data_IF_909117238083
#
_entry.id   IF_909117238083
#
_cell.length_a   1.000
_cell.length_b   1.000
_cell.length_c   1.000
_cell.angle_alpha   90.00
_cell.angle_beta   90.00
_cell.angle_gamma   90.00
#
_symmetry.space_group_name_H-M   'P 1'
#
loop_
_entity.id
_entity.type
_entity.pdbx_description
1 polymer ?
#
# COMPACT_ATOMS: atom_id res chain seq x y z
N UNK A 1 26.98 -4.49 28.14
CA UNK A 1 27.05 -4.85 26.94
C UNK A 1 26.96 -3.70 26.42
N UNK A 2 27.81 -3.67 25.07
CA UNK A 2 27.85 -2.73 24.55
C UNK A 2 26.65 -2.34 23.74
N UNK A 3 26.41 -1.25 23.22
CA UNK A 3 25.55 -1.02 21.91
C UNK A 3 25.29 -1.78 20.77
N UNK A 4 26.53 -1.90 20.15
CA UNK A 4 26.82 -3.12 19.03
C UNK A 4 26.45 -4.22 19.66
N UNK A 5 26.87 -4.93 20.93
CA UNK A 5 26.50 -5.87 21.28
C UNK A 5 24.89 -6.37 21.09
N UNK A 6 24.41 -5.35 22.09
CA UNK A 6 22.71 -5.33 21.62
C UNK A 6 22.13 -5.59 20.48
N UNK A 7 22.87 -4.64 19.77
CA UNK A 7 22.02 -4.48 18.15
C UNK A 7 22.27 -5.92 17.37
N UNK A 8 23.48 -6.53 17.66
CA UNK A 8 23.98 -7.63 16.99
C UNK A 8 23.09 -9.02 17.45
N UNK A 9 23.03 -8.94 18.79
CA UNK A 9 21.82 -10.04 19.40
C UNK A 9 20.31 -9.75 18.91
N UNK A 10 19.75 -8.52 18.29
CA UNK A 10 18.76 -8.82 17.98
C UNK A 10 18.85 -8.66 16.38
N UNK A 11 19.54 -9.44 16.02
CA UNK A 11 20.32 -9.31 14.19
C UNK A 11 19.94 -10.97 14.65
N UNK A 12 20.27 -11.82 15.61
CA UNK A 12 19.92 -12.99 15.65
C UNK A 12 18.66 -13.52 15.74
N UNK A 13 17.75 -12.29 15.96
CA UNK A 13 16.14 -12.77 16.16
C UNK A 13 15.72 -12.83 14.28
N UNK A 14 16.34 -12.02 13.51
CA UNK A 14 15.67 -11.32 12.39
C UNK A 14 15.97 -12.27 10.92
N UNK A 15 15.44 -12.35 10.24
CA UNK A 15 15.44 -13.37 8.84
C UNK A 15 15.36 -12.23 7.69
N UNK A 16 15.86 -12.84 6.94
CA UNK A 16 15.99 -12.14 5.25
C UNK A 16 15.03 -12.78 4.05
N UNK A 17 14.47 -12.43 3.33
CA UNK A 17 13.28 -13.22 2.74
C UNK A 17 13.32 -12.34 1.50
N UNK A 18 13.66 -13.07 0.28
CA UNK A 18 14.39 -12.67 -0.86
C UNK A 18 13.14 -13.16 -1.87
N UNK A 19 11.74 -12.69 -2.93
CA UNK A 19 11.22 -13.23 -3.59
C UNK A 19 12.01 -13.03 -4.78
N UNK A 20 12.18 -14.07 -5.96
CA UNK A 20 13.52 -13.98 -6.78
C UNK A 20 12.64 -14.75 -8.34
N UNK A 21 12.09 -13.80 -9.07
CA UNK A 21 12.03 -14.33 -10.46
C UNK A 21 12.85 -14.22 -11.19
N UNK A 22 13.39 -15.08 -12.17
CA UNK A 22 14.62 -14.63 -13.11
C UNK A 22 15.97 -13.92 -12.42
N UNK A 23 15.97 -13.86 -11.23
CA UNK A 23 17.12 -13.23 -10.36
C UNK A 23 18.54 -12.98 -11.18
N UNK A 24 18.77 -11.77 -10.46
CA UNK A 24 20.09 -11.36 -11.14
C UNK A 24 21.56 -12.19 -10.99
N UNK A 25 22.82 -12.40 -11.51
CA UNK A 25 23.59 -13.34 -11.44
C UNK A 25 24.15 -12.56 -10.20
N UNK A 26 24.23 -11.73 -9.00
CA UNK A 26 24.80 -10.81 -8.03
C UNK A 26 23.89 -11.63 -6.94
N UNK A 27 23.13 -11.95 -6.92
CA UNK A 27 22.21 -12.28 -5.92
C UNK A 27 23.23 -13.47 -4.86
N UNK A 28 23.69 -14.31 -5.26
CA UNK A 28 24.63 -15.61 -4.70
C UNK A 28 25.95 -14.28 -3.65
N UNK A 29 26.25 -13.21 -4.23
CA UNK A 29 26.98 -12.97 -3.37
C UNK A 29 26.65 -11.69 -2.40
N UNK A 30 25.28 -11.60 -3.01
CA UNK A 30 24.51 -10.59 -1.84
C UNK A 30 23.97 -11.24 -0.64
N UNK A 31 23.55 -12.22 -0.74
CA UNK A 31 23.71 -13.77 0.01
C UNK A 31 24.62 -13.91 1.06
N UNK A 32 25.87 -14.41 0.36
CA UNK A 32 26.87 -14.51 1.06
C UNK A 32 27.35 -13.19 1.98
N UNK A 33 27.43 -12.17 1.33
CA UNK A 33 27.59 -10.72 2.29
C UNK A 33 26.58 -11.22 3.46
N UNK A 34 25.16 -11.27 3.03
CA UNK A 34 24.17 -11.05 4.24
C UNK A 34 24.81 -12.38 5.30
N UNK A 35 25.07 -13.28 4.79
CA UNK A 35 25.66 -14.49 5.69
C UNK A 35 26.69 -14.21 6.98
N UNK A 36 27.44 -13.32 6.44
CA UNK A 36 28.65 -12.78 7.46
C UNK A 36 27.86 -11.99 8.41
N UNK A 37 26.34 -11.55 8.52
CA UNK A 37 26.13 -11.34 9.92
C UNK A 37 25.66 -12.10 10.64
N UNK A 38 24.96 -11.93 11.69
CA UNK A 38 24.40 -12.86 12.78
C UNK A 38 22.94 -12.89 12.02
N UNK A 39 22.13 -13.18 11.13
CA UNK A 39 20.81 -13.04 10.77
C UNK A 39 20.30 -14.66 11.30
N UNK A 40 19.20 -14.90 11.36
CA UNK A 40 18.67 -16.43 11.86
C UNK A 40 18.56 -17.31 10.63
N UNK A 41 18.36 -16.58 9.77
CA UNK A 41 17.83 -17.14 8.15
C UNK A 41 18.20 -16.50 6.90
N UNK A 42 17.92 -16.62 5.90
CA UNK A 42 17.91 -16.29 4.60
C UNK A 42 16.77 -17.07 3.88
N UNK A 43 15.76 -16.61 3.65
CA UNK A 43 14.48 -17.47 2.80
C UNK A 43 14.80 -16.42 1.47
N UNK A 44 14.81 -17.60 0.44
CA UNK A 44 14.71 -17.29 -0.60
C UNK A 44 13.27 -18.13 -1.97
N UNK A 45 13.09 -17.27 -2.35
CA UNK A 45 11.61 -17.73 -2.70
C UNK A 45 11.73 -17.56 -4.72
N UNK A 46 11.86 -18.98 -5.03
CA UNK A 46 12.01 -19.52 -6.59
C UNK A 46 11.01 -19.34 -7.00
N UNK A 47 9.88 -18.35 -7.87
CA UNK A 47 8.90 -18.01 -8.01
C UNK A 47 8.84 -18.59 -9.33
N UNK A 48 9.29 -19.59 -9.38
CA UNK A 48 8.99 -20.71 -10.69
C UNK A 48 9.74 -19.83 -11.90
N UNK A 49 11.26 -20.10 -11.57
CA UNK A 49 11.91 -19.07 -12.54
C UNK A 49 12.45 -20.41 -13.62
N UNK A 50 12.73 -19.88 -15.15
CA UNK A 50 13.11 -20.87 -16.09
C UNK A 50 14.24 -21.64 -15.53
N UNK A 51 14.59 -22.90 -16.28
CA UNK A 51 15.34 -24.30 -15.89
C UNK A 51 16.85 -23.60 -15.81
N UNK A 52 16.76 -21.84 -16.68
CA UNK A 52 18.36 -21.38 -17.09
C UNK A 52 18.82 -20.83 -15.46
N UNK A 53 18.33 -20.55 -14.49
CA UNK A 53 18.41 -20.13 -13.62
C UNK A 53 18.72 -21.30 -12.40
N UNK A 54 18.49 -22.84 -12.66
CA UNK A 54 18.43 -23.64 -11.51
C UNK A 54 20.03 -23.66 -10.52
N UNK A 55 21.06 -23.19 -11.60
CA UNK A 55 22.71 -23.46 -11.03
C UNK A 55 22.66 -22.46 -10.04
N UNK A 56 22.10 -21.21 -9.79
CA UNK A 56 21.91 -19.86 -9.46
C UNK A 56 21.45 -20.47 -7.82
N UNK A 57 20.09 -21.18 -8.01
CA UNK A 57 19.56 -21.88 -7.03
C UNK A 57 19.74 -22.87 -5.93
N UNK A 58 20.86 -23.49 -7.33
CA UNK A 58 21.61 -25.03 -6.23
C UNK A 58 22.76 -24.11 -5.59
N UNK A 59 23.54 -22.62 -5.67
CA UNK A 59 24.39 -22.81 -5.38
C UNK A 59 23.99 -21.94 -4.34
N UNK A 60 22.67 -21.29 -3.96
CA UNK A 60 21.94 -20.85 -2.82
C UNK A 60 21.71 -22.00 -2.06
N UNK A 61 21.31 -23.08 -2.18
CA UNK A 61 20.81 -24.19 -1.19
C UNK A 61 21.97 -24.91 -0.83
N UNK A 62 23.28 -24.44 -1.35
CA UNK A 62 24.48 -25.09 -0.43
C UNK A 62 25.13 -24.37 0.97
N UNK A 63 24.76 -22.95 0.53
CA UNK A 63 24.89 -21.70 1.71
C UNK A 63 24.34 -22.61 3.14
N UNK A 64 24.74 -22.42 4.33
CA UNK A 64 24.53 -22.21 5.54
C UNK A 64 23.34 -21.58 5.69
N UNK A 65 22.15 -21.86 6.40
CA UNK A 65 21.39 -20.80 7.47
C UNK A 65 20.47 -20.64 5.93
N UNK A 66 20.42 -21.00 4.44
CA UNK A 66 19.56 -20.28 3.49
C UNK A 66 18.80 -21.45 3.49
N UNK A 67 17.51 -21.55 3.09
CA UNK A 67 16.70 -22.02 2.84
C UNK A 67 15.90 -21.11 1.19
N UNK A 68 15.85 -22.62 0.16
CA UNK A 68 15.46 -22.04 -1.13
C UNK A 68 13.92 -22.67 -0.94
N UNK A 69 12.65 -21.96 -1.06
CA UNK A 69 11.39 -22.59 -1.60
C UNK A 69 11.18 -22.13 -2.97
N UNK A 70 10.44 -22.87 -3.56
CA UNK A 70 10.44 -23.32 -5.62
C UNK A 70 9.04 -23.46 -5.26
N UNK A 71 8.01 -22.64 -6.21
CA UNK A 71 7.07 -21.84 -6.76
C UNK A 71 6.94 -22.87 -8.19
N UNK A 72 6.02 -23.77 -8.62
CA UNK A 72 5.51 -24.71 -9.59
C UNK A 72 5.55 -24.24 -11.04
N UNK A 73 5.06 -22.39 -10.51
CA UNK A 73 5.28 -21.27 -11.90
C UNK A 73 5.21 -19.83 -10.86
N UNK A 74 5.32 -18.92 -11.67
CA UNK A 74 5.27 -18.25 -11.31
C UNK A 74 3.75 -17.35 -10.67
N UNK A 75 4.04 -16.98 -9.70
CA UNK A 75 2.45 -16.66 -8.74
C UNK A 75 2.16 -15.07 -8.38
N UNK A 76 3.88 -14.46 -8.96
CA UNK A 76 3.90 -12.98 -8.68
C UNK A 76 4.19 -12.66 -7.15
N UNK A 77 5.27 -11.54 -6.98
CA UNK A 77 6.03 -11.25 -5.98
C UNK A 77 5.22 -11.38 -4.54
N UNK A 78 3.68 -10.90 -4.22
CA UNK A 78 3.23 -10.99 -3.33
C UNK A 78 2.94 -12.58 -2.98
N UNK A 79 2.56 -13.23 -3.71
CA UNK A 79 2.33 -14.68 -3.50
C UNK A 79 3.61 -14.92 -2.64
N UNK A 80 5.20 -14.61 -3.45
CA UNK A 80 6.28 -15.19 -3.36
C UNK A 80 6.44 -14.68 -1.68
N UNK A 81 6.09 -13.32 -0.89
CA UNK A 81 6.27 -12.88 -0.14
C UNK A 81 5.63 -13.73 1.42
N UNK A 82 4.07 -14.03 0.74
CA UNK A 82 3.28 -14.90 1.37
C UNK A 82 3.83 -16.09 1.86
N UNK A 83 4.18 -17.22 0.91
CA UNK A 83 5.16 -18.46 1.25
C UNK A 83 5.74 -18.08 2.23
N UNK A 84 7.10 -16.84 1.90
CA UNK A 84 8.36 -16.87 2.67
C UNK A 84 7.66 -16.25 4.52
N UNK A 85 6.77 -15.45 4.30
CA UNK A 85 5.94 -15.40 5.46
C UNK A 85 5.53 -16.57 6.61
N UNK A 86 4.75 -17.57 5.74
CA UNK A 86 3.87 -18.64 6.47
C UNK A 86 4.97 -19.35 6.53
N UNK A 87 6.56 -19.81 5.43
CA UNK A 87 7.41 -20.56 6.17
C UNK A 87 8.06 -19.90 7.26
N UNK A 88 8.23 -18.84 7.58
CA UNK A 88 8.90 -18.01 8.55
C UNK A 88 8.48 -18.40 10.07
N UNK A 89 6.93 -18.30 9.69
CA UNK A 89 6.34 -18.16 10.90
C UNK A 89 6.32 -19.53 11.44
N UNK A 90 6.51 -20.88 10.85
CA UNK A 90 5.78 -22.23 10.91
C UNK A 90 7.60 -22.75 11.02
N UNK A 91 8.32 -22.08 10.69
CA UNK A 91 9.81 -23.00 10.82
C UNK A 91 10.93 -22.49 11.85
N UNK A 92 10.17 -20.90 12.12
CA UNK A 92 11.00 -20.16 12.78
C UNK A 92 10.42 -19.23 14.34
N UNK A 93 9.85 -19.95 15.12
CA UNK A 93 9.03 -19.48 16.09
C UNK A 93 9.46 -18.37 16.69
N UNK A 94 11.14 -18.30 16.92
CA UNK A 94 12.28 -17.32 17.52
C UNK A 94 12.04 -16.06 16.61
N UNK A 95 11.44 -15.96 15.30
CA UNK A 95 11.40 -15.22 14.42
C UNK A 95 10.86 -13.93 14.88
N UNK A 96 11.24 -12.84 15.36
CA UNK A 96 11.11 -11.22 15.85
C UNK A 96 10.38 -10.35 14.61
N UNK A 97 10.88 -10.52 13.53
CA UNK A 97 11.03 -9.93 11.99
C UNK A 97 11.04 -10.50 11.18
N UNK A 98 11.54 -9.84 9.71
CA UNK A 98 11.82 -10.45 8.12
C UNK A 98 12.21 -8.78 7.83
N UNK A 99 12.74 -8.67 7.08
CA UNK A 99 13.96 -8.05 6.19
C UNK A 99 13.71 -8.44 5.17
N UNK A 100 13.02 -7.20 3.81
CA UNK A 100 12.11 -8.14 2.23
C UNK A 100 13.00 -7.59 1.60
N UNK A 101 14.00 -7.61 0.53
CA UNK A 101 14.75 -7.61 -0.25
C UNK A 101 14.70 -7.73 -2.25
N UNK A 102 14.69 -7.06 -2.82
CA UNK A 102 14.47 -7.63 -4.08
C UNK A 102 15.92 -8.34 -4.68
N UNK A 103 15.26 -9.14 -5.75
CA UNK A 103 16.36 -10.57 -6.32
C UNK A 103 17.13 -9.97 -7.40
N UNK A 104 16.87 -8.42 -8.03
CA UNK A 104 17.31 -7.83 -8.97
C UNK A 104 18.43 -6.97 -8.91
N UNK A 105 19.76 -7.05 -7.61
CA UNK A 105 20.60 -6.56 -7.03
C UNK A 105 20.25 -4.74 -6.89
N UNK A 106 19.01 -4.20 -6.76
CA UNK A 106 19.39 -2.90 -6.32
C UNK A 106 19.41 -2.34 -4.39
N UNK A 107 19.53 -3.35 -4.50
CA UNK A 107 19.56 -3.86 -2.69
C UNK A 107 20.91 -4.22 -1.92
N UNK A 108 21.77 -3.13 -1.77
CA UNK A 108 23.00 -3.47 -0.90
C UNK A 108 22.44 -4.57 0.06
N UNK A 109 24.08 -5.38 1.02
CA UNK A 109 24.01 -6.24 1.88
C UNK A 109 24.24 -4.87 3.32
N UNK A 110 24.48 -3.85 2.94
CA UNK A 110 24.68 -2.24 3.87
C UNK A 110 23.07 -2.20 4.06
N UNK A 111 22.75 -1.79 3.42
CA UNK A 111 21.11 -1.28 3.33
C UNK A 111 20.31 -1.89 3.68
N UNK A 112 20.14 -3.55 3.49
CA UNK A 112 19.29 -4.90 3.86
C UNK A 112 19.81 -4.42 5.27
N UNK A 113 20.69 -4.58 5.69
CA UNK A 113 21.83 -4.53 7.99
C UNK A 113 21.03 -3.08 8.08
N UNK A 114 20.94 -1.81 7.48
CA UNK A 114 20.32 -0.77 8.36
C UNK A 114 18.96 -1.03 8.43
N UNK A 115 18.58 -1.30 7.19
CA UNK A 115 16.82 -1.95 7.86
C UNK A 115 16.74 -2.48 8.95
N UNK A 116 17.34 -3.53 8.87
CA UNK A 116 17.36 -4.86 9.83
C UNK A 116 17.68 -3.83 11.18
N UNK A 117 18.89 -3.12 11.40
CA UNK A 117 19.43 -2.63 12.88
C UNK A 117 18.00 -1.77 12.86
N UNK A 118 17.25 -1.11 12.04
CA UNK A 118 16.07 -0.18 12.25
C UNK A 118 14.84 -0.94 12.90
N UNK A 119 14.53 -1.91 12.18
CA UNK A 119 14.18 -2.51 12.84
C UNK A 119 14.42 -3.38 14.23
N UNK A 120 15.34 -3.61 14.55
CA UNK A 120 15.72 -4.02 16.00
C UNK A 120 15.72 -3.00 16.66
N UNK A 121 15.58 -1.81 16.78
CA UNK A 121 15.54 -0.67 17.41
C UNK A 121 14.03 -0.55 17.51
N UNK A 122 13.38 -0.35 16.74
CA UNK A 122 11.92 -0.37 16.46
C UNK A 122 10.92 -1.33 16.34
N UNK A 123 10.88 -2.90 16.92
CA UNK A 123 10.45 -3.82 16.84
C UNK A 123 8.68 -3.73 16.73
N UNK A 124 7.85 -2.95 16.82
CA UNK A 124 6.67 -2.33 16.36
C UNK A 124 6.44 -1.73 15.41
N UNK A 125 7.78 -1.16 14.37
CA UNK A 125 7.10 -0.52 13.53
C UNK A 125 7.43 -1.01 11.85
N UNK A 126 6.37 -0.62 11.03
CA UNK A 126 6.83 -1.50 9.56
C UNK A 126 8.33 -0.21 9.47
N UNK A 127 9.09 -0.72 8.55
CA UNK A 127 10.66 -0.32 8.60
C UNK A 127 10.10 -0.04 6.54
N UNK A 128 10.73 0.64 6.19
CA UNK A 128 11.13 1.19 5.07
C UNK A 128 11.78 1.26 4.50
N UNK A 129 13.14 0.92 3.51
CA UNK A 129 14.36 1.30 2.79
C UNK A 129 13.50 2.66 1.98
N UNK A 130 14.03 3.92 2.07
CA UNK A 130 13.48 5.08 1.30
C UNK A 130 15.22 5.53 0.56
N UNK A 131 14.76 5.48 -0.73
CA UNK A 131 15.50 6.07 -1.27
C UNK A 131 15.85 7.30 -1.91
N UNK A 132 17.14 8.12 -1.86
CA UNK A 132 17.26 9.29 -1.84
C UNK A 132 17.11 9.57 -3.15
N UNK A 133 16.12 10.71 -3.96
CA UNK A 133 16.19 11.12 -5.33
C UNK A 133 16.62 12.00 -5.26
N UNK A 134 17.58 12.16 -5.77
CA UNK A 134 18.82 13.43 -5.95
C UNK A 134 18.64 13.93 -7.62
N UNK A 135 18.97 15.33 -7.53
CA UNK A 135 19.30 16.20 -8.89
C UNK A 135 19.56 15.03 -10.54
N UNK A 136 20.31 14.01 -10.07
CA UNK A 136 20.92 13.33 -11.47
C UNK A 136 19.47 12.11 -11.46
N UNK A 137 18.43 11.84 -10.89
CA UNK A 137 16.99 11.03 -11.26
C UNK A 137 16.55 11.46 -12.00
N UNK A 138 16.43 10.75 -13.29
CA UNK A 138 15.55 11.01 -13.98
C UNK A 138 14.27 11.17 -13.69
N UNK A 139 13.50 13.03 -14.71
CA UNK A 139 12.32 14.03 -14.46
C UNK A 139 11.25 12.58 -14.26
N UNK A 140 10.95 11.67 -15.26
CA UNK A 140 10.02 10.68 -15.49
C UNK A 140 9.96 9.74 -13.65
N UNK A 141 10.58 9.81 -13.07
CA UNK A 141 11.07 8.84 -12.15
C UNK A 141 10.34 9.80 -10.72
N UNK A 142 10.85 10.55 -10.47
CA UNK A 142 10.72 12.14 -9.12
C UNK A 142 8.90 12.38 -9.76
N UNK A 143 8.61 12.04 -11.30
CA UNK A 143 6.90 12.42 -10.93
C UNK A 143 6.23 11.52 -10.71
N UNK A 144 6.95 10.62 -10.90
CA UNK A 144 6.04 8.92 -10.81
C UNK A 144 6.18 8.92 -9.26
N UNK A 145 7.21 8.81 -8.64
CA UNK A 145 7.80 9.23 -7.30
C UNK A 145 6.44 10.33 -6.20
N UNK A 146 6.41 11.22 -6.69
CA UNK A 146 5.70 12.40 -6.35
C UNK A 146 4.21 11.98 -6.12
N UNK A 147 3.60 11.87 -7.54
CA UNK A 147 2.59 10.91 -8.02
C UNK A 147 1.78 9.87 -6.82
N UNK A 148 2.76 8.53 -6.53
CA UNK A 148 2.62 7.69 -6.01
C UNK A 148 2.12 7.78 -4.61
N UNK A 149 3.42 8.68 -3.90
CA UNK A 149 3.34 9.80 -2.93
C UNK A 149 1.86 10.34 -2.14
N UNK A 150 1.76 11.41 -3.25
CA UNK A 150 0.24 11.93 -2.94
C UNK A 150 -0.99 10.64 -2.79
N UNK A 151 -0.84 9.59 -4.08
CA UNK A 151 -2.00 8.82 -4.39
C UNK A 151 -1.79 7.73 -2.93
N UNK A 152 -0.61 7.49 -2.32
CA UNK A 152 -0.31 6.72 -1.31
C UNK A 152 -0.73 7.72 0.32
N UNK A 153 -0.58 8.79 0.43
CA UNK A 153 -0.59 9.68 1.17
C UNK A 153 -1.99 9.53 1.06
N UNK A 154 -3.19 9.50 -0.21
CA UNK A 154 -4.31 9.81 0.48
C UNK A 154 -5.20 8.65 0.67
N UNK A 155 -4.33 7.44 0.16
CA UNK A 155 -5.57 6.27 -0.03
C UNK A 155 -4.90 5.23 1.10
N UNK A 156 -3.49 5.48 1.65
CA UNK A 156 -3.13 4.72 3.13
C UNK A 156 -3.10 5.89 4.53
N UNK A 157 -2.79 7.09 3.91
CA UNK A 157 -3.14 8.05 5.38
C UNK A 157 -1.58 8.31 5.83
N UNK A 158 -0.78 7.80 4.84
CA UNK A 158 0.47 7.97 5.42
C UNK A 158 1.59 8.38 4.56
N UNK A 159 2.27 9.84 4.70
CA UNK A 159 3.24 10.47 3.89
C UNK A 159 4.48 9.90 3.96
N UNK A 160 4.77 8.96 2.96
CA UNK A 160 5.80 8.21 2.86
C UNK A 160 7.22 8.85 1.87
N UNK A 161 8.03 8.88 2.20
CA UNK A 161 9.37 9.67 0.98
C UNK A 161 9.84 8.43 -0.34
N UNK A 162 9.49 7.05 0.30
CA UNK A 162 9.61 6.08 -1.09
C UNK A 162 8.49 4.65 -0.91
N UNK A 163 7.16 4.63 -1.49
CA UNK A 163 6.24 3.63 -1.11
C UNK A 163 6.33 3.05 -2.20
N UNK A 164 7.78 2.78 -2.97
CA UNK A 164 7.50 1.41 -3.77
C UNK A 164 8.99 0.73 -3.94
N UNK A 165 9.91 1.20 -2.64
CA UNK A 165 10.43 0.51 -2.32
C UNK A 165 9.90 -1.44 -2.52
N UNK A 166 11.18 -2.17 -2.80
CA UNK A 166 10.92 -3.47 -1.79
C UNK A 166 11.37 -3.91 -0.62
N UNK A 167 12.28 -3.09 0.06
CA UNK A 167 13.48 -3.04 0.90
C UNK A 167 12.34 -2.50 2.03
N UNK A 168 12.25 -3.86 2.73
CA UNK A 168 10.92 -3.38 4.20
C UNK A 168 11.50 -4.39 5.53
N UNK A 169 11.67 -3.49 6.40
CA UNK A 169 11.50 -4.28 7.81
C UNK A 169 10.32 -4.71 8.06
N UNK A 170 9.87 -5.83 8.23
CA UNK A 170 8.19 -6.28 8.58
C UNK A 170 8.16 -7.07 10.19
N UNK A 171 8.23 -6.83 11.02
CA UNK A 171 7.66 -7.33 12.28
C UNK A 171 6.84 -8.70 12.83
N UNK A 172 7.15 -9.38 13.31
CA UNK A 172 6.52 -10.63 13.61
C UNK A 172 4.56 -10.31 13.45
N UNK A 173 4.50 -9.29 14.21
CA UNK A 173 3.42 -9.10 14.53
C UNK A 173 2.10 -9.00 13.38
N UNK A 174 3.09 -8.89 12.07
CA UNK A 174 2.79 -8.54 10.91
C UNK A 174 1.99 -9.74 9.92
N UNK A 175 2.77 -10.68 10.41
CA UNK A 175 2.71 -11.94 9.17
C UNK A 175 1.32 -13.10 8.90
N UNK A 176 0.76 -12.87 9.93
CA UNK A 176 -0.56 -13.50 9.95
C UNK A 176 -1.86 -12.46 8.97
N UNK A 177 -1.14 -11.23 9.29
CA UNK A 177 -2.42 -10.14 8.43
C UNK A 177 -1.79 -10.36 7.10
N UNK A 178 -0.42 -10.12 6.66
CA UNK A 178 -0.02 -10.12 5.11
C UNK A 178 -0.30 -11.48 4.81
N UNK A 179 -0.60 -12.62 5.33
CA UNK A 179 -0.79 -13.66 4.55
C UNK A 179 -2.54 -13.67 3.90
N UNK A 180 -3.02 -13.00 4.96
CA UNK A 180 -4.67 -13.22 4.70
C UNK A 180 -5.30 -11.89 3.49
N UNK A 181 -3.89 -11.05 2.80
CA UNK A 181 -4.16 -10.74 1.98
C UNK A 181 -4.18 -11.40 0.94
N UNK A 182 -5.43 -11.16 0.35
CA UNK A 182 -6.06 -11.64 -1.06
C UNK A 182 -4.83 -11.50 -2.49
N UNK A 183 -4.25 -10.17 -2.47
CA UNK A 183 -2.96 -10.00 -3.37
C UNK A 183 -1.93 -10.75 -3.28
N UNK A 184 -1.81 -10.98 -4.63
CA UNK A 184 -0.17 -11.63 -5.05
C UNK A 184 0.48 -11.22 -5.86
N UNK A 185 -0.08 -9.97 -6.68
CA UNK A 185 1.12 -9.14 -7.34
C UNK A 185 2.19 -7.79 -6.44
N UNK A 186 2.30 -7.26 -7.41
CA UNK A 186 2.71 -6.05 -7.01
C UNK A 186 1.42 -5.20 -5.70
N UNK A 187 0.54 -4.79 -6.22
CA UNK A 187 -0.44 -4.91 -5.44
C UNK A 187 -0.15 -4.80 -4.13
N UNK A 188 0.22 -6.14 -3.67
CA UNK A 188 0.52 -6.57 -2.12
C UNK A 188 1.61 -6.02 -1.18
N UNK A 189 2.59 -4.11 -1.74
CA UNK A 189 3.04 -3.93 -1.14
C UNK A 189 2.24 -2.34 -0.81
N UNK A 190 1.39 -2.43 -1.57
CA UNK A 190 0.54 -0.92 -1.08
C UNK A 190 -0.40 -1.84 -0.25
N UNK A 191 -1.27 -3.12 -0.32
CA UNK A 191 -2.23 -3.67 0.87
C UNK A 191 -1.39 -3.84 2.20
N UNK A 192 -0.20 -4.38 2.16
CA UNK A 192 0.72 -4.06 3.30
C UNK A 192 0.95 -2.98 4.16
N UNK A 193 1.10 -1.82 3.35
CA UNK A 193 0.69 -0.50 4.06
C UNK A 193 -0.49 -0.04 4.68
N UNK A 194 -1.38 -0.91 4.25
CA UNK A 194 -2.70 -0.33 4.70
C UNK A 194 -3.39 -1.38 5.60
N UNK A 195 -2.50 -2.54 5.87
CA UNK A 195 -2.78 -3.36 6.91
C UNK A 195 -1.75 -3.12 7.54
N UNK A 196 -0.82 -2.85 8.10
CA UNK A 196 0.20 -2.04 8.91
C UNK A 196 -0.39 -0.85 9.70
N UNK A 197 -1.30 -0.33 8.41
CA UNK A 197 -2.07 1.07 9.34
C UNK A 197 -2.62 1.02 10.00
N UNK A 198 -3.91 -0.52 9.63
CA UNK A 198 -5.18 -0.84 9.90
C UNK A 198 -4.31 -1.76 11.60
N UNK A 199 -3.24 -2.00 11.70
CA UNK A 199 -2.51 -2.74 12.38
C UNK A 199 -1.96 -2.08 13.99
N UNK A 200 -2.36 -0.60 13.71
CA UNK A 200 -1.94 0.43 14.63
C UNK A 200 -0.40 0.26 14.64
N UNK A 201 0.68 -0.11 13.25
CA UNK A 201 1.86 -0.12 13.24
C UNK A 201 2.46 1.64 12.98
N UNK A 202 3.68 1.93 13.46
CA UNK A 202 4.45 2.91 12.96
C UNK A 202 5.05 2.57 11.76
N UNK A 203 5.45 3.87 11.29
CA UNK A 203 6.25 3.73 9.87
C UNK A 203 7.11 4.24 10.26
N UNK A 204 8.52 3.72 10.03
CA UNK A 204 9.91 4.26 10.10
C UNK A 204 9.89 4.18 8.80
N UNK A 205 11.27 5.07 8.34
CA UNK A 205 12.12 5.06 7.22
C UNK A 205 13.61 5.29 7.30
N UNK A 206 14.11 4.47 6.81
CA UNK A 206 15.79 4.24 6.72
C UNK A 206 16.10 4.87 5.33
N UNK A 207 17.31 5.65 5.03
CA UNK A 207 17.36 6.21 4.04
C UNK A 207 18.73 5.22 3.40
N UNK A 208 18.50 4.64 2.03
CA UNK A 208 18.71 3.66 1.58
C UNK A 208 19.32 4.15 0.05
N UNK A 209 21.04 3.33 -0.22
CA UNK A 209 21.60 4.14 -2.06
C UNK A 209 20.49 3.76 -2.73
N UNK A 210 20.56 4.69 -3.71
CA UNK A 210 19.55 4.17 -4.80
C UNK A 210 20.92 3.41 -6.20
N UNK A 211 20.92 2.16 -6.16
CA UNK A 211 21.59 1.71 -7.07
C UNK A 211 21.22 1.57 -8.65
N UNK A 212 21.39 2.19 -9.62
CA UNK A 212 21.59 2.02 -11.27
C UNK A 212 21.83 1.17 -11.90
N UNK A 213 21.59 0.17 -11.99
CA UNK A 213 21.99 -0.97 -13.01
C UNK A 213 22.15 -0.48 -14.47
N UNK A 214 22.97 -0.07 -14.91
CA UNK A 214 22.90 0.11 -16.40
C UNK A 214 22.20 -0.82 -17.36
N UNK A 215 21.23 -1.14 -18.16
CA UNK A 215 20.77 -1.99 -18.86
C UNK A 215 19.74 -2.44 -18.03
N UNK A 216 18.87 -2.44 -17.41
CA UNK A 216 17.66 -2.51 -16.57
C UNK A 216 16.70 -3.40 -17.08
N UNK A 217 17.20 -4.33 -17.49
CA UNK A 217 16.26 -6.00 -18.43
C UNK A 217 15.40 -6.30 -17.58
N UNK A 218 15.89 -6.93 -16.09
CA UNK A 218 15.18 -7.06 -15.18
C UNK A 218 14.36 -6.74 -14.30
N UNK A 219 14.24 -5.16 -14.55
CA UNK A 219 12.95 -4.27 -13.60
C UNK A 219 11.32 -5.04 -14.75
N UNK A 220 10.29 -5.94 -14.29
CA UNK A 220 9.28 -5.96 -14.69
C UNK A 220 8.12 -5.44 -14.27
N UNK A 221 8.52 -4.02 -13.48
CA UNK A 221 8.25 -3.41 -12.99
C UNK A 221 7.46 -2.09 -13.92
N UNK A 222 6.27 -2.29 -13.91
CA UNK A 222 5.19 -1.06 -14.95
C UNK A 222 5.14 0.33 -14.20
N UNK A 223 5.76 0.66 -13.90
CA UNK A 223 4.99 2.70 -12.93
C UNK A 223 3.77 3.01 -13.48
N UNK A 224 3.63 2.71 -14.44
CA UNK A 224 1.76 2.54 -15.01
C UNK A 224 0.77 2.09 -14.13
N UNK A 225 0.98 0.65 -14.63
CA UNK A 225 0.19 -0.22 -14.22
C UNK A 225 0.22 -0.43 -12.89
N UNK A 226 1.29 -0.55 -12.01
CA UNK A 226 1.83 -1.06 -10.65
C UNK A 226 1.04 0.49 -9.70
N UNK A 227 0.70 1.41 -10.28
CA UNK A 227 0.48 2.73 -9.81
C UNK A 227 -0.47 2.69 -9.98
N UNK A 228 -1.62 2.08 -10.88
CA UNK A 228 -2.53 1.80 -11.49
C UNK A 228 -3.80 1.46 -10.36
N UNK A 229 -3.30 0.52 -9.66
CA UNK A 229 -4.10 0.34 -8.32
C UNK A 229 -3.96 1.32 -7.12
N UNK A 230 -3.17 2.20 -6.92
CA UNK A 230 -3.39 3.40 -5.85
C UNK A 230 -4.55 4.17 -6.38
N UNK A 231 -4.44 4.12 -7.92
CA UNK A 231 -5.40 5.02 -8.18
C UNK A 231 -6.77 4.42 -8.58
N UNK A 232 -6.83 3.01 -8.22
CA UNK A 232 -8.00 2.32 -8.62
C UNK A 232 -9.03 2.36 -7.26
N UNK A 233 -8.12 2.99 -6.40
CA UNK A 233 -9.62 3.39 -5.32
C UNK A 233 -10.05 4.75 -5.45
N UNK A 234 -9.16 5.46 -5.62
CA UNK A 234 -9.71 7.04 -5.86
C UNK A 234 -10.50 6.96 -7.25
N UNK A 235 -10.50 6.09 -8.19
CA UNK A 235 -11.41 6.17 -9.28
C UNK A 235 -12.39 5.32 -8.76
N UNK A 236 -12.39 4.73 -8.19
CA UNK A 236 -13.89 4.09 -7.67
C UNK A 236 -14.36 5.08 -6.54
N UNK A 237 -13.69 5.36 -6.04
CA UNK A 237 -14.59 6.58 -5.20
C UNK A 237 -15.12 7.85 -5.73
N UNK A 238 -14.30 8.56 -7.08
CA UNK A 238 -15.13 9.12 -8.33
C UNK A 238 -15.97 8.81 -8.97
N UNK A 239 -16.29 7.38 -9.58
CA UNK A 239 -17.13 6.78 -10.22
C UNK A 239 -18.21 6.82 -9.29
N UNK A 240 -18.42 6.33 -8.37
CA UNK A 240 -19.63 5.99 -7.15
C UNK A 240 -19.71 7.59 -6.90
N UNK A 241 -19.06 8.43 -6.46
CA UNK A 241 -19.33 9.70 -6.87
C UNK A 241 -19.83 10.32 -7.85
N UNK A 242 -19.62 10.32 -8.93
CA UNK A 242 -20.22 10.50 -10.58
C UNK A 242 -21.90 9.33 -10.50
N UNK A 243 -21.92 8.31 -10.15
CA UNK A 243 -23.17 7.81 -10.28
C UNK A 243 -24.08 8.06 -9.39
N UNK A 244 -23.20 8.40 -7.74
CA UNK A 244 -24.30 9.38 -6.93
C UNK A 244 -25.04 10.55 -7.68
N UNK A 245 -23.92 11.59 -8.10
CA UNK A 245 -24.66 12.76 -8.99
C UNK A 245 -25.61 12.62 -9.79
N UNK A 246 -25.40 11.01 -11.25
CA UNK A 246 -26.68 10.81 -12.01
C UNK A 246 -27.69 10.79 -11.45
N UNK A 247 -27.69 9.59 -10.28
CA UNK A 247 -28.97 8.95 -9.63
C UNK A 247 -29.75 9.99 -8.57
N UNK A 248 -29.15 10.89 -7.90
CA UNK A 248 -29.70 12.30 -7.58
C UNK A 248 -30.07 12.62 -8.54
N UNK A 249 -29.97 13.44 -9.65
CA UNK A 249 -30.52 14.12 -10.52
C UNK A 249 -31.70 13.20 -11.16
N UNK A 250 -31.73 11.85 -12.01
CA UNK A 250 -32.68 10.92 -12.26
C UNK A 250 -34.00 11.25 -11.34
N UNK A 251 -33.74 10.71 -9.80
CA UNK A 251 -34.65 10.93 -8.93
C UNK A 251 -35.31 12.86 -9.02
N UNK A 252 -34.46 13.47 -8.49
CA UNK A 252 -35.75 14.67 -9.13
C UNK A 252 -36.23 14.60 -10.12
N UNK A 253 -35.58 14.67 -11.47
CA UNK A 253 -36.46 14.80 -12.67
C UNK A 253 -37.58 14.16 -12.57
N UNK A 254 -37.60 12.59 -12.18
CA UNK A 254 -38.62 11.78 -11.65
C UNK A 254 -39.66 12.37 -10.67
N UNK A 255 -39.21 12.79 -10.03
CA UNK A 255 -40.32 12.96 -8.77
C UNK A 255 -40.92 15.03 -9.25
N UNK A 256 -40.28 15.43 -9.80
CA UNK A 256 -40.40 17.02 -10.49
C UNK A 256 -41.57 16.46 -11.55
N UNK A 257 -41.02 15.41 -12.75
CA UNK A 257 -42.21 15.24 -13.83
C UNK A 257 -43.44 15.00 -13.65
N UNK A 258 -43.99 14.20 -12.31
CA UNK A 258 -44.70 13.72 -11.56
C UNK A 258 -45.65 15.19 -10.73
N UNK A 259 -45.45 15.62 -11.27
CA UNK A 259 -45.87 17.02 -10.36
C UNK A 259 -45.40 16.90 -8.72
N UNK A 260 -44.05 16.55 -8.34
CA UNK A 260 -43.60 16.43 -6.62
C UNK A 260 -43.13 17.71 -6.82
N UNK A 261 -43.30 18.95 -6.48
CA UNK A 261 -42.74 20.35 -6.52
C UNK A 261 -41.43 19.97 -6.13
N UNK A 262 -40.69 21.31 -6.35
CA UNK A 262 -39.07 21.91 -6.20
C UNK A 262 -38.86 20.75 -4.92
N UNK A 263 -39.20 21.39 -3.85
CA UNK A 263 -38.94 20.83 -2.49
C UNK A 263 -38.36 19.46 -2.45
N UNK A 264 -39.76 18.35 -2.20
CA UNK A 264 -39.88 17.26 -2.37
C UNK A 264 -38.97 16.64 -3.35
N UNK A 265 -38.34 17.20 -4.85
CA UNK A 265 -37.68 16.43 -5.96
C UNK A 265 -36.20 16.61 -5.24
N UNK A 266 -36.08 17.37 -4.84
CA UNK A 266 -34.89 18.01 -4.21
C UNK A 266 -33.98 16.66 -3.05
N UNK A 267 -35.40 17.29 -2.11
CA UNK A 267 -35.34 16.21 -0.66
C UNK A 267 -35.36 14.60 -1.05
N UNK A 268 -36.04 14.06 -1.92
CA UNK A 268 -35.52 12.87 -2.72
C UNK A 268 -34.69 12.55 -3.48
N UNK A 269 -34.17 13.02 -4.69
CA UNK A 269 -32.63 13.01 -5.26
C UNK A 269 -31.45 12.90 -4.00
N UNK A 270 -31.60 14.16 -3.15
CA UNK A 270 -30.07 13.96 -2.09
C UNK A 270 -30.50 13.14 -1.09
N UNK A 271 -31.17 12.45 -0.66
CA UNK A 271 -31.66 11.40 -0.31
C UNK A 271 -31.27 10.16 -0.35
N UNK A 272 -31.73 9.83 -1.79
CA UNK A 272 -31.31 8.51 -2.28
C UNK A 272 -29.97 8.38 -2.49
N UNK A 273 -29.55 9.94 -3.48
CA UNK A 273 -28.02 9.72 -3.58
C UNK A 273 -27.18 9.32 -2.42
N UNK A 274 -27.33 10.14 -1.19
CA UNK A 274 -26.44 10.04 -0.06
C UNK A 274 -26.85 8.46 0.03
N UNK A 275 -27.64 7.57 0.71
CA UNK A 275 -27.79 6.28 0.65
C UNK A 275 -27.18 5.58 -0.14
N UNK A 276 -27.15 6.00 -1.31
CA UNK A 276 -26.36 4.89 -2.51
C UNK A 276 -24.97 5.08 -2.34
N UNK A 277 -24.41 6.21 -2.31
CA UNK A 277 -23.00 6.78 -1.75
C UNK A 277 -22.63 6.35 -0.81
N UNK A 278 -23.17 5.93 0.40
CA UNK A 278 -22.61 5.58 1.54
C UNK A 278 -22.62 4.04 1.51
N UNK A 279 -23.52 3.62 0.72
CA UNK A 279 -23.89 2.25 0.71
C UNK A 279 -22.78 1.58 -0.02
N UNK A 280 -22.15 2.33 -1.53
CA UNK A 280 -21.39 1.62 -2.75
C UNK A 280 -20.01 2.23 -1.86
N UNK A 281 -19.98 3.15 -1.09
CA UNK A 281 -18.44 3.41 -0.79
C UNK A 281 -17.93 2.60 -0.07
N UNK A 282 -19.19 2.36 1.00
CA UNK A 282 -18.81 1.02 2.62
C UNK A 282 -18.60 -0.21 1.88
N UNK A 283 -19.11 -0.48 0.65
CA UNK A 283 -19.10 -1.88 0.09
C UNK A 283 -17.64 -2.37 -1.35
N UNK A 284 -17.73 -1.18 -1.86
CA UNK A 284 -17.08 -1.25 -2.83
C UNK A 284 -15.94 -0.69 -2.92
N UNK A 285 -15.58 0.51 -2.14
CA UNK A 285 -14.36 1.57 -1.79
C UNK A 285 -13.70 1.01 -1.00
N UNK A 286 -14.30 1.30 0.23
CA UNK A 286 -13.23 1.02 1.53
C UNK A 286 -13.61 -0.74 2.22
N UNK A 287 -14.28 -1.24 1.44
CA UNK A 287 -14.76 -2.77 2.26
C UNK A 287 -15.19 -2.96 3.95
N UNK A 288 -15.23 -1.75 4.25
CA UNK A 288 -15.61 -1.89 5.66
C UNK A 288 -16.85 -2.79 6.21
N UNK A 289 -16.34 -3.38 7.40
CA UNK A 289 -17.08 -4.19 8.46
C UNK A 289 -17.77 -3.50 9.13
N UNK A 290 -17.60 -2.31 9.72
CA UNK A 290 -17.95 -1.95 10.88
C UNK A 290 -19.49 -1.49 10.80
N UNK A 291 -20.31 -1.48 12.26
CA UNK A 291 -21.98 -2.03 12.30
C UNK A 291 -22.09 -0.28 11.71
N UNK A 292 -23.17 -0.09 11.14
CA UNK A 292 -23.96 1.03 10.32
C UNK A 292 -24.49 1.66 10.85
N UNK A 293 -24.40 1.46 12.36
CA UNK A 293 -25.04 2.11 13.95
C UNK A 293 -24.27 3.22 13.90
N UNK A 294 -22.81 2.53 13.66
CA UNK A 294 -21.95 3.71 13.95
C UNK A 294 -21.25 4.41 12.55
N UNK A 295 -20.83 3.57 11.67
CA UNK A 295 -20.89 4.71 10.22
C UNK A 295 -21.93 5.63 9.32
N UNK A 296 -22.96 5.10 9.63
CA UNK A 296 -24.08 5.86 8.69
C UNK A 296 -24.23 7.51 9.45
N UNK A 297 -24.49 7.42 10.54
CA UNK A 297 -24.09 8.99 11.63
C UNK A 297 -23.13 9.88 11.10
N UNK A 298 -21.84 8.83 10.94
CA UNK A 298 -20.75 10.06 10.92
C UNK A 298 -20.44 10.27 9.39
N UNK A 299 -21.11 9.59 8.01
CA UNK A 299 -21.56 9.80 6.86
C UNK A 299 -22.07 10.59 6.98
N UNK A 300 -23.34 10.94 7.59
CA UNK A 300 -24.34 12.18 7.51
C UNK A 300 -23.76 13.43 7.79
N UNK A 301 -23.39 13.10 8.98
CA UNK A 301 -22.14 14.29 9.45
C UNK A 301 -21.18 15.11 8.61
N UNK A 302 -20.40 13.59 7.68
CA UNK A 302 -19.66 14.58 6.91
C UNK A 302 -20.36 15.03 5.43
N UNK A 303 -21.55 14.51 5.24
CA UNK A 303 -21.92 14.64 3.85
C UNK A 303 -22.34 16.24 4.21
N UNK A 304 -23.02 16.61 5.20
CA UNK A 304 -23.61 17.82 5.80
C UNK A 304 -22.33 18.94 5.89
N UNK A 305 -21.71 18.42 6.49
CA UNK A 305 -19.84 19.46 6.80
C UNK A 305 -19.98 19.88 5.60
N UNK A 306 -19.19 18.52 4.43
CA UNK A 306 -18.94 18.81 3.38
C UNK A 306 -19.80 20.08 2.14
N UNK A 307 -21.06 19.56 2.55
CA UNK A 307 -21.99 20.50 1.72
C UNK A 307 -21.76 22.24 2.25
N UNK A 308 -21.90 22.50 3.63
CA UNK A 308 -21.53 23.79 4.05
C UNK A 308 -20.54 24.22 3.28
N UNK A 309 -19.36 23.62 3.46
CA UNK A 309 -17.80 24.01 3.30
C UNK A 309 -17.66 24.29 2.10
N UNK A 310 -18.25 23.45 1.15
CA UNK A 310 -18.08 23.31 -0.50
C UNK A 310 -18.75 24.72 -0.68
N UNK A 311 -20.10 25.45 0.07
CA UNK A 311 -20.71 26.18 -0.48
C UNK A 311 -19.65 27.48 0.33
N UNK A 312 -19.11 27.69 1.15
CA UNK A 312 -18.27 28.24 1.56
C UNK A 312 -16.93 28.79 0.68
N UNK A 313 -16.47 28.09 0.37
CA UNK A 313 -15.40 28.03 -0.34
C UNK A 313 -15.75 28.84 -1.39
N UNK A 314 -16.59 27.71 -2.89
CA UNK A 314 -17.11 28.50 -3.33
C UNK A 314 -17.40 30.11 -3.52
N UNK A 315 -18.05 30.42 -2.67
CA UNK A 315 -18.49 31.69 -1.76
C UNK A 315 -16.77 32.90 -1.81
N UNK A 316 -16.14 32.26 -1.19
CA UNK A 316 -15.02 32.60 -0.96
C UNK A 316 -14.08 33.34 -2.17
N UNK A 317 -14.47 31.79 -2.64
CA UNK A 317 -13.16 32.00 -3.75
C UNK A 317 -13.88 33.20 -5.46
N UNK A 318 -15.06 33.42 -5.37
CA UNK A 318 -15.92 34.12 -6.14
C UNK A 318 -16.32 35.24 -5.55
N UNK A 319 -16.32 35.83 -4.62
CA UNK A 319 -16.64 36.89 -3.97
C UNK A 319 -15.40 37.80 -3.69
N UNK A 320 -14.42 36.85 -2.66
CA UNK A 320 -13.04 37.45 -2.29
C UNK A 320 -12.18 37.82 -3.32
N UNK A 321 -11.95 36.15 -3.88
CA UNK A 321 -10.60 35.89 -4.96
C UNK A 321 -11.09 36.08 -5.84
N UNK A 322 -12.46 36.59 -6.47
CA UNK A 322 -12.50 37.40 -7.97
C UNK A 322 -12.47 36.33 -9.24
N UNK A 323 -12.80 34.96 -8.57
CA UNK A 323 -13.10 33.45 -9.59
C UNK A 323 -14.16 33.42 -10.17
N UNK A 324 -14.18 33.66 -11.22
CA UNK A 324 -15.42 33.23 -11.80
C UNK A 324 -16.06 31.73 -11.32
N UNK A 325 -17.76 31.94 -11.35
CA UNK A 325 -18.37 31.03 -10.26
C UNK A 325 -18.20 29.29 -10.67
N UNK A 326 -17.98 29.25 -12.15
CA UNK A 326 -18.11 27.65 -12.35
C UNK A 326 -16.65 27.52 -12.09
N UNK A 327 -15.23 28.03 -12.45
CA UNK A 327 -13.85 27.52 -12.13
C UNK A 327 -13.76 27.62 -10.62
N UNK A 328 -14.61 28.29 -9.68
CA UNK A 328 -14.98 28.22 -8.03
C UNK A 328 -15.40 27.03 -7.66
N UNK A 329 -16.27 26.89 -8.31
CA UNK A 329 -17.16 25.53 -7.98
C UNK A 329 -16.61 24.29 -8.61
N UNK A 330 -15.63 24.48 -9.45
CA UNK A 330 -14.73 23.16 -9.84
C UNK A 330 -13.67 22.92 -9.33
N UNK A 331 -13.12 23.93 -8.64
CA UNK A 331 -12.01 23.85 -7.41
C UNK A 331 -12.67 23.46 -5.96
N UNK A 332 -13.72 23.94 -5.43
CA UNK A 332 -13.98 23.73 -4.23
C UNK A 332 -14.44 21.96 -4.65
N UNK A 333 -15.03 22.09 -5.56
CA UNK A 333 -15.81 20.38 -5.40
C UNK A 333 -14.75 19.53 -5.55
N UNK A 334 -13.12 19.53 -6.32
CA UNK A 334 -12.06 18.69 -6.59
C UNK A 334 -11.87 18.97 -5.06
N UNK A 335 -11.38 19.94 -4.36
CA UNK A 335 -10.41 20.03 -3.17
C UNK A 335 -11.57 19.17 -2.03
N UNK A 336 -12.94 19.33 -2.47
CA UNK A 336 -14.00 18.16 -1.15
C UNK A 336 -14.07 17.41 -1.55
N UNK A 337 -13.72 16.57 -2.64
CA UNK A 337 -13.72 15.51 -2.84
C UNK A 337 -12.31 14.54 -2.55
N UNK A 338 -11.07 14.81 -2.18
CA UNK A 338 -10.33 14.62 -1.53
C UNK A 338 -10.28 13.98 -0.39
N UNK A 339 -10.63 15.90 0.41
CA UNK A 339 -11.03 15.64 1.93
C UNK A 339 -12.06 14.86 2.18
N UNK A 340 -12.99 14.47 1.34
CA UNK A 340 -14.32 13.90 1.75
C UNK A 340 -13.56 12.30 1.50
N UNK A 341 -12.94 11.66 0.81
CA UNK A 341 -12.17 10.20 0.69
C UNK A 341 -11.57 10.65 1.74
N UNK A 342 -10.34 10.82 2.15
CA UNK A 342 -9.69 11.08 2.86
C UNK A 342 -10.48 10.63 4.57
N UNK A 343 -11.68 11.81 5.35
CA UNK A 343 -12.22 11.63 6.01
C UNK A 343 -12.88 10.61 6.03
N UNK A 344 -13.34 10.28 4.87
CA UNK A 344 -13.96 8.53 4.84
C UNK A 344 -13.49 7.11 4.95
N UNK A 345 -12.15 7.60 4.76
CA UNK A 345 -11.01 6.32 5.12
C UNK A 345 -10.81 6.15 6.75
N UNK A 346 -10.78 7.21 7.12
CA UNK A 346 -9.86 7.48 8.66
C UNK A 346 -11.12 7.75 9.79
N UNK A 347 -12.13 8.00 9.39
CA UNK A 347 -13.23 8.21 10.74
C UNK A 347 -14.38 7.21 10.21
N UNK A 348 -14.53 7.30 9.25
CA UNK A 348 -16.47 6.56 8.66
C UNK A 348 -15.86 5.34 8.51
N UNK A 349 -15.22 4.91 7.84
CA UNK A 349 -14.89 3.37 7.56
C UNK A 349 -13.86 3.00 7.78
N UNK A 350 -13.62 2.68 9.30
CA UNK A 350 -12.55 2.68 9.35
C UNK A 350 -11.40 1.09 9.49
N UNK A 351 -12.53 -0.10 9.11
CA UNK A 351 -12.54 -1.60 9.90
C UNK A 351 -12.51 -1.93 7.81
N UNK A 352 -11.84 -2.48 7.61
CA UNK A 352 -11.34 -3.12 6.07
C UNK A 352 -12.12 -4.41 6.52
N UNK A 353 -12.95 -5.42 5.55
CA UNK A 353 -13.43 -6.90 5.40
C UNK A 353 -11.85 -7.63 5.61
N UNK A 354 -11.20 -8.47 6.38
CA UNK A 354 -10.45 -9.46 6.10
C UNK A 354 -11.56 -10.77 5.13
N UNK A 355 -11.74 -11.43 4.22
CA UNK A 355 -12.16 -12.23 3.92
C UNK A 355 -11.26 -13.54 4.29
N UNK A 356 -12.35 -14.36 4.94
CA UNK A 356 -10.97 -15.90 4.84
C UNK A 356 -11.13 -16.89 4.19
N UNK A 357 -12.23 -16.55 2.99
CA UNK A 357 -12.14 -17.80 2.27
C UNK A 357 -11.71 -17.56 0.64
N UNK A 358 -10.66 -16.66 0.65
CA UNK A 358 -10.01 -16.75 -1.10
C UNK A 358 -8.58 -17.60 -0.54
N UNK A 359 -8.33 -18.53 0.13
CA UNK A 359 -7.42 -19.31 0.36
C UNK A 359 -7.63 -21.05 -0.02
N UNK A 360 -8.53 -21.18 -0.50
CA UNK A 360 -9.18 -22.59 -0.44
C UNK A 360 -10.34 -23.12 -1.64
N UNK A 361 -9.04 -22.50 -3.14
CA UNK A 361 -9.50 -22.50 -4.22
C UNK A 361 -8.61 -22.41 -5.13
#
# INVERSE_FOLDING_TARGET
>A
MSFEDLVSHKLETLCVLIPAYVPEASLPQTVAALLKRPFLAVVVVNDGSPASCEALFDQLRAMPRVHVLVHAKNLGKGASLKTGLGYLASAFPGCAGVITADADGQHSARDILRVAEQLAANPKALVLGARRFDSATPLRNRLGNQLSRLAVGLVVGQWLKDTQTGLRGIPRRLFERLQAIPASGYDFELDMLTAAKHAGCEFAETPIETIYLSGNRSSHFNPLLDSMRVYFVLLRFGFVSLQTALLDNLVFLGVFSVGGGLLLSQAGGRLTGMLYQYSAARRAVFLSDESHRKTLPKYVLLATASGVTSYLLIRWLWVIAGVAVLPAKLLAETAMFFVNFAVSRDFVFTRRKVRPDAALR
#
